data_IF_460358757790
#
_entry.id   IF_460358757790
#
_cell.length_a   1.000
_cell.length_b   1.000
_cell.length_c   1.000
_cell.angle_alpha   90.00
_cell.angle_beta   90.00
_cell.angle_gamma   90.00
#
_symmetry.space_group_name_H-M   'P 1'
#
loop_
_entity.id
_entity.type
_entity.pdbx_description
1 polymer ?
#
# COMPACT_ATOMS: atom_id res chain seq x y z
N UNK A 1 -3.85 0.85 -11.31
CA UNK A 1 -3.83 -0.51 -11.10
C UNK A 1 -2.43 -1.09 -12.17
N UNK A 2 -2.60 -0.92 -13.48
CA UNK A 2 -1.30 -1.41 -14.42
C UNK A 2 0.03 -0.84 -13.81
N UNK A 3 0.21 0.39 -13.71
CA UNK A 3 1.42 0.44 -12.86
C UNK A 3 1.92 0.27 -12.19
N UNK A 4 1.04 -0.18 -10.99
CA UNK A 4 1.51 -0.83 -9.65
C UNK A 4 1.70 -1.98 -9.63
N UNK A 5 1.44 -2.81 -10.68
CA UNK A 5 1.24 -4.29 -11.07
C UNK A 5 2.56 -4.40 -11.55
N UNK A 6 2.86 -3.33 -12.61
CA UNK A 6 4.07 -3.62 -13.60
C UNK A 6 4.91 -3.57 -12.30
N UNK A 7 5.34 -2.60 -11.29
CA UNK A 7 5.91 -2.20 -10.40
C UNK A 7 6.56 -3.40 -9.29
N UNK A 8 5.19 -4.12 -9.17
CA UNK A 8 5.23 -5.60 -8.19
C UNK A 8 5.82 -6.67 -9.44
N UNK A 9 5.43 -6.79 -10.37
CA UNK A 9 6.00 -7.62 -11.15
C UNK A 9 7.70 -7.46 -10.82
N UNK A 10 8.27 -7.02 -11.62
CA UNK A 10 9.48 -6.23 -11.95
C UNK A 10 10.44 -6.37 -10.35
N UNK A 11 9.80 -5.76 -9.11
CA UNK A 11 10.62 -6.06 -8.06
C UNK A 11 10.28 -7.51 -7.57
N UNK A 12 10.00 -8.65 -7.96
CA UNK A 12 9.86 -9.99 -8.02
C UNK A 12 10.35 -10.92 -9.11
N UNK A 13 10.95 -9.87 -10.16
CA UNK A 13 11.29 -10.91 -11.63
C UNK A 13 10.66 -11.58 -12.31
N UNK A 14 8.94 -11.47 -11.94
CA UNK A 14 8.16 -12.12 -12.76
C UNK A 14 7.71 -11.14 -13.92
N UNK A 15 7.76 -12.89 -15.12
CA UNK A 15 7.32 -12.13 -16.10
C UNK A 15 5.79 -12.00 -16.55
N UNK A 16 5.80 -11.16 -17.26
CA UNK A 16 4.29 -10.13 -17.67
C UNK A 16 4.37 -9.32 -18.84
N UNK A 17 3.67 -9.35 -19.81
CA UNK A 17 3.51 -8.68 -20.92
C UNK A 17 2.59 -7.69 -20.84
N UNK A 18 2.80 -6.17 -21.67
CA UNK A 18 2.37 -5.26 -21.78
C UNK A 18 2.00 -5.05 -23.44
N UNK A 19 0.26 -5.24 -23.42
CA UNK A 19 -0.10 -4.90 -24.33
C UNK A 19 -0.39 -3.27 -24.50
N UNK A 20 -0.29 -3.03 -25.78
CA UNK A 20 -0.21 -1.76 -27.06
C UNK A 20 -1.21 -1.78 -27.69
N UNK A 21 -1.72 -0.66 -28.26
CA UNK A 21 -3.17 -0.80 -29.14
C UNK A 21 -2.41 -1.04 -30.50
N UNK A 22 -2.75 -1.59 -30.95
CA UNK A 22 -2.33 -2.14 -32.08
C UNK A 22 -2.93 -1.96 -33.75
N UNK A 23 -4.29 -0.80 -33.53
CA UNK A 23 -4.50 -0.87 -34.58
C UNK A 23 -3.32 0.27 -35.40
N UNK A 24 -3.60 0.52 -36.50
CA UNK A 24 -2.78 1.53 -37.47
C UNK A 24 -3.17 2.66 -37.11
N UNK A 25 -2.42 3.72 -36.94
CA UNK A 25 -2.72 5.15 -36.01
C UNK A 25 -1.76 5.79 -36.96
N UNK A 26 -2.28 7.10 -37.11
CA UNK A 26 -1.62 7.71 -37.71
C UNK A 26 0.13 8.03 -37.05
N UNK A 27 0.86 8.47 -37.49
CA UNK A 27 2.62 9.01 -37.34
C UNK A 27 2.95 9.58 -36.72
N UNK A 28 1.65 10.48 -35.81
CA UNK A 28 1.72 11.34 -35.00
C UNK A 28 1.00 10.86 -33.76
N UNK A 29 -0.02 9.75 -33.77
CA UNK A 29 -0.55 9.47 -32.87
C UNK A 29 0.73 8.84 -31.43
N UNK A 30 0.53 9.10 -30.18
CA UNK A 30 0.91 8.62 -29.25
C UNK A 30 1.06 7.21 -28.50
N UNK A 31 1.28 6.33 -28.41
CA UNK A 31 1.05 4.79 -28.23
C UNK A 31 0.92 4.87 -26.73
N UNK A 32 0.16 4.51 -26.60
CA UNK A 32 -0.38 3.72 -25.10
C UNK A 32 -0.55 2.69 -25.25
N UNK A 33 -0.40 1.48 -23.51
CA UNK A 33 -0.48 0.31 -23.26
C UNK A 33 -2.03 0.30 -22.66
N UNK A 34 -3.02 -0.65 -23.42
CA UNK A 34 -3.96 -1.06 -23.03
C UNK A 34 -4.16 -1.71 -21.92
N UNK A 35 -3.46 -2.84 -21.56
CA UNK A 35 -3.40 -3.46 -20.92
C UNK A 35 -2.11 -4.43 -20.30
N UNK A 36 -2.37 -5.39 -19.66
CA UNK A 36 -1.10 -6.20 -19.20
C UNK A 36 -1.96 -7.74 -18.75
N UNK A 37 -0.35 -8.43 -19.27
CA UNK A 37 -1.25 -9.82 -19.54
C UNK A 37 0.31 -10.25 -18.49
N UNK A 38 -0.64 -11.77 -17.16
CA UNK A 38 0.23 -12.15 -16.29
C UNK A 38 -0.35 -13.22 -16.07
N UNK A 39 0.00 -13.94 -15.09
CA UNK A 39 -0.42 -15.49 -14.43
C UNK A 39 -1.38 -15.06 -13.37
N UNK A 40 -2.24 -15.23 -12.75
CA UNK A 40 -3.16 -14.70 -11.64
C UNK A 40 -2.38 -15.69 -10.65
N UNK A 41 -1.79 -16.86 -10.38
CA UNK A 41 -1.10 -17.61 -9.60
C UNK A 41 0.40 -16.64 -9.25
N UNK A 42 0.69 -15.65 -10.00
CA UNK A 42 1.72 -14.93 -9.37
C UNK A 42 1.41 -14.02 -8.49
N UNK A 43 0.11 -13.47 -8.58
CA UNK A 43 -0.74 -12.81 -7.24
C UNK A 43 -0.58 -13.00 -5.80
N UNK A 44 0.11 -13.22 -5.28
CA UNK A 44 -0.17 -13.76 -3.68
C UNK A 44 -0.64 -12.36 -2.55
N UNK A 45 -1.44 -13.19 -1.60
CA UNK A 45 -1.22 -12.12 -0.05
C UNK A 45 0.14 -11.70 0.21
N UNK A 46 1.16 -12.55 0.51
CA UNK A 46 2.48 -12.84 1.55
C UNK A 46 3.00 -11.74 0.25
N UNK A 47 3.12 -12.37 -0.83
CA UNK A 47 4.10 -11.27 -2.16
C UNK A 47 3.78 -10.37 -2.14
N UNK A 48 2.21 -9.86 -1.70
CA UNK A 48 1.68 -8.13 -1.51
C UNK A 48 2.48 -7.35 -0.82
N UNK A 49 2.15 -8.33 0.37
CA UNK A 49 2.26 -7.18 1.72
C UNK A 49 3.78 -7.22 1.93
N UNK A 50 4.79 -8.22 1.23
CA UNK A 50 6.29 -8.31 1.35
C UNK A 50 6.78 -7.03 0.37
N UNK A 51 5.97 -6.69 -0.73
CA UNK A 51 6.47 -5.66 -1.64
C UNK A 51 5.88 -4.19 -0.92
N UNK A 52 4.50 -4.47 -0.76
CA UNK A 52 4.13 -3.69 0.29
C UNK A 52 4.89 -2.79 1.17
N UNK A 53 5.29 -3.86 1.90
CA UNK A 53 6.50 -3.34 2.95
C UNK A 53 7.09 -2.87 2.46
N UNK A 54 8.13 -2.82 1.81
CA UNK A 54 9.12 -2.84 0.83
C UNK A 54 8.98 -1.47 0.03
N UNK A 55 8.01 -1.44 -0.66
CA UNK A 55 7.36 0.23 -1.25
C UNK A 55 7.16 1.20 -0.39
N UNK A 56 7.23 0.70 0.74
CA UNK A 56 6.53 2.08 1.33
C UNK A 56 7.50 2.08 3.08
N UNK A 57 8.95 1.30 2.80
CA UNK A 57 9.63 1.52 3.82
C UNK A 57 9.88 2.44 5.07
N UNK A 58 10.04 3.54 4.21
CA UNK A 58 10.03 4.83 4.79
C UNK A 58 8.98 4.85 5.96
N UNK A 59 7.77 4.32 5.86
CA UNK A 59 6.21 4.91 6.92
C UNK A 59 5.92 3.12 7.23
N UNK A 60 6.64 2.33 7.37
CA UNK A 60 6.72 0.76 7.83
C UNK A 60 7.46 0.59 10.00
N UNK A 61 6.80 1.76 10.73
CA UNK A 61 7.20 1.53 11.84
C UNK A 61 7.60 0.73 12.61
N UNK A 62 7.35 -0.54 11.89
CA UNK A 62 7.81 -2.16 12.93
C UNK A 62 8.98 -2.48 12.01
N UNK A 63 9.60 -2.08 11.08
CA UNK A 63 10.85 -1.99 10.29
C UNK A 63 11.93 -1.69 11.25
N UNK A 64 11.44 0.31 11.37
CA UNK A 64 12.31 0.92 12.14
C UNK A 64 12.36 0.08 13.08
N UNK A 65 11.26 -0.06 14.34
CA UNK A 65 11.70 -0.72 15.61
C UNK A 65 12.92 -2.38 15.07
N UNK A 66 12.34 -2.97 14.25
CA UNK A 66 13.11 -4.69 13.95
C UNK A 66 14.74 -3.60 13.81
N UNK A 67 15.34 -2.79 12.87
CA UNK A 67 16.48 -1.90 12.90
C UNK A 67 17.11 -1.81 13.78
N UNK A 68 16.35 -1.45 14.95
CA UNK A 68 16.78 -0.67 16.40
C UNK A 68 17.21 -2.11 17.14
N UNK A 69 16.29 -3.14 17.08
CA UNK A 69 16.77 -4.31 17.72
C UNK A 69 17.44 -5.36 17.20
N UNK A 70 18.30 -4.54 16.52
CA UNK A 70 19.54 -5.87 15.39
C UNK A 70 20.73 -5.70 16.71
N UNK A 71 20.92 -3.99 17.09
CA UNK A 71 21.57 -4.10 18.18
C UNK A 71 21.73 -4.90 19.42
N UNK A 72 22.98 -5.26 20.44
CA UNK A 72 23.40 -5.85 21.21
C UNK A 72 22.66 -5.87 22.96
N UNK A 73 23.36 -4.29 22.40
CA UNK A 73 23.25 -3.11 24.01
C UNK A 73 22.01 -1.74 23.62
N UNK A 74 21.47 -1.32 24.27
CA UNK A 74 20.70 -0.84 23.77
C UNK A 74 20.84 0.16 25.01
N UNK A 75 21.28 1.83 24.39
CA UNK A 75 21.18 3.04 25.01
C UNK A 75 19.49 3.57 25.76
N UNK A 76 20.03 4.25 26.58
CA UNK A 76 18.00 4.95 27.44
C UNK A 76 17.53 5.76 26.01
N UNK A 77 18.24 6.20 25.16
CA UNK A 77 17.65 6.99 24.06
C UNK A 77 16.81 5.77 23.13
N UNK A 78 17.30 4.70 22.73
CA UNK A 78 16.92 3.67 21.77
C UNK A 78 15.93 3.01 22.79
N UNK A 79 16.33 3.18 23.80
CA UNK A 79 14.74 1.95 24.55
C UNK A 79 13.91 3.16 24.42
N UNK A 80 13.78 4.00 24.74
CA UNK A 80 12.77 5.50 24.76
C UNK A 80 12.48 5.46 23.50
N UNK A 81 12.80 5.71 22.48
CA UNK A 81 12.45 5.43 20.61
C UNK A 81 11.67 4.47 20.37
N UNK A 82 12.12 3.22 21.03
CA UNK A 82 11.36 1.54 20.86
C UNK A 82 9.55 2.42 21.18
N UNK A 83 9.76 2.54 22.32
CA UNK A 83 9.23 3.10 23.16
C UNK A 83 7.59 3.77 22.48
N UNK A 84 8.60 4.72 21.94
CA UNK A 84 7.56 5.70 21.15
C UNK A 84 6.96 5.63 19.61
N UNK A 85 8.04 4.73 19.07
CA UNK A 85 7.39 4.21 17.76
C UNK A 85 6.14 2.67 18.38
N UNK A 86 6.56 2.76 19.25
CA UNK A 86 5.19 1.52 19.52
C UNK A 86 4.04 2.57 19.97
N UNK A 87 4.43 3.43 20.37
CA UNK A 87 2.89 4.08 20.79
C UNK A 87 2.45 4.77 19.96
N UNK A 88 3.33 4.73 18.99
CA UNK A 88 2.73 5.93 17.69
C UNK A 88 1.68 5.48 16.56
N UNK A 89 1.47 4.42 16.62
CA UNK A 89 0.65 3.18 15.75
C UNK A 89 -0.31 2.78 16.27
N UNK A 90 -1.98 2.60 16.00
CA UNK A 90 -2.13 2.38 17.03
C UNK A 90 -2.79 0.58 17.17
N UNK A 91 -1.85 0.07 15.48
CA UNK A 91 -2.15 -2.13 16.02
C UNK A 91 -0.84 -2.24 16.86
N UNK A 92 0.41 -1.28 16.85
CA UNK A 92 1.49 -1.79 17.45
C UNK A 92 1.54 -1.44 19.27
N UNK A 93 0.42 -0.09 19.46
CA UNK A 93 0.25 0.25 21.00
C UNK A 93 -0.80 -1.34 21.16
N UNK A 94 -1.82 -1.75 20.35
CA UNK A 94 -2.74 -2.75 20.81
C UNK A 94 -2.19 -4.15 21.13
N UNK A 95 -0.64 -4.97 20.27
CA UNK A 95 -0.49 -5.88 20.07
C UNK A 95 0.57 -5.65 21.33
N UNK A 96 1.10 -4.50 21.76
CA UNK A 96 2.19 -4.52 23.12
C UNK A 96 1.51 -3.88 24.04
N UNK A 97 0.05 -3.45 24.04
CA UNK A 97 -0.59 -2.72 25.34
C UNK A 97 0.40 -2.59 26.72
N UNK A 98 0.77 -3.00 27.72
CA UNK A 98 1.19 -3.00 28.53
C UNK A 98 2.59 -3.38 28.28
N UNK A 99 3.14 -4.44 27.85
CA UNK A 99 4.85 -4.48 27.22
C UNK A 99 5.41 -3.44 27.10
N UNK A 100 6.24 -2.99 27.63
CA UNK A 100 7.23 -1.81 27.69
C UNK A 100 8.94 -2.31 26.94
N UNK A 101 9.33 -1.62 25.85
CA UNK A 101 10.80 -2.55 25.72
C UNK A 101 11.59 -1.89 27.10
N UNK A 102 12.63 -2.43 27.43
CA UNK A 102 13.51 -1.92 28.87
C UNK A 102 15.31 -2.49 27.86
N UNK A 103 14.84 -3.03 27.17
CA UNK A 103 16.19 -3.34 27.20
C UNK A 103 16.61 -5.12 26.63
N UNK A 104 15.86 -5.73 27.40
CA UNK A 104 16.07 -7.29 27.81
C UNK A 104 15.51 -8.05 27.23
N UNK A 105 14.03 -7.75 26.88
CA UNK A 105 12.96 -8.12 26.05
C UNK A 105 12.76 -8.09 24.96
N UNK A 106 14.03 -8.45 24.00
CA UNK A 106 14.06 -8.01 23.23
C UNK A 106 13.10 -9.24 22.48
N UNK A 107 13.53 -10.05 21.97
CA UNK A 107 13.17 -11.50 21.70
C UNK A 107 11.30 -11.40 21.40
N UNK A 108 10.84 -10.95 22.75
CA UNK A 108 9.49 -10.85 22.68
C UNK A 108 9.33 -9.56 21.98
N UNK A 109 9.68 -8.60 21.49
CA UNK A 109 9.36 -7.88 20.77
C UNK A 109 9.55 -8.17 19.19
N UNK A 110 10.64 -8.76 18.78
CA UNK A 110 10.56 -9.26 17.67
C UNK A 110 9.88 -10.62 17.38
N UNK A 111 9.28 -11.51 17.84
CA UNK A 111 8.71 -12.79 17.73
C UNK A 111 6.94 -11.74 18.10
N UNK A 112 6.44 -10.81 18.45
CA UNK A 112 5.42 -10.40 18.45
C UNK A 112 5.52 -9.29 16.95
N UNK A 113 6.05 -9.01 16.68
CA UNK A 113 6.23 -8.13 15.33
C UNK A 113 5.98 -9.13 14.23
N UNK A 114 7.11 -10.21 14.07
CA UNK A 114 6.79 -11.03 13.03
C UNK A 114 5.33 -11.57 12.95
N UNK A 115 4.78 -12.30 14.38
CA UNK A 115 4.03 -13.04 14.42
C UNK A 115 3.04 -12.31 14.46
N UNK A 116 3.12 -10.99 13.69
CA UNK A 116 1.51 -10.25 13.47
C UNK A 116 1.98 -9.57 12.42
N UNK A 117 2.90 -9.62 11.29
CA UNK A 117 3.13 -8.96 10.65
C UNK A 117 2.31 -8.54 9.57
N UNK A 118 1.47 -9.55 8.88
CA UNK A 118 0.77 -9.82 7.75
C UNK A 118 -0.71 -8.26 8.70
N UNK A 119 -0.92 -8.13 9.60
CA UNK A 119 -1.46 -7.49 10.40
C UNK A 119 -1.35 -5.70 10.48
N UNK A 120 0.01 -6.06 11.14
CA UNK A 120 0.26 -4.60 10.94
C UNK A 120 0.71 -3.77 9.68
N UNK A 121 1.27 -4.22 8.72
CA UNK A 121 0.83 -4.24 7.09
C UNK A 121 -0.43 -3.56 7.12
N UNK A 122 -1.13 -4.64 7.11
CA UNK A 122 -2.80 -4.04 6.32
C UNK A 122 -3.37 -2.84 7.33
N UNK A 123 -2.73 -2.89 7.89
CA UNK A 123 -3.20 -1.65 9.29
C UNK A 123 -2.95 0.00 8.59
N UNK A 124 -1.93 -0.29 7.78
CA UNK A 124 -1.46 0.94 6.88
C UNK A 124 -2.29 1.18 5.87
N UNK A 125 -2.72 0.25 5.50
CA UNK A 125 -4.05 1.06 4.14
C UNK A 125 -5.69 0.90 4.72
N UNK A 126 -5.72 0.36 6.23
CA UNK A 126 -7.09 0.44 6.91
C UNK A 126 -7.59 1.77 8.14
N UNK A 127 -6.34 2.12 8.26
CA UNK A 127 -6.60 3.58 9.20
C UNK A 127 -6.79 4.96 8.36
N UNK A 128 -7.35 5.53 8.12
CA UNK A 128 -7.90 6.95 7.74
C UNK A 128 -6.78 7.80 8.12
N UNK A 129 -5.84 7.34 8.78
CA UNK A 129 -4.89 8.47 9.71
C UNK A 129 -3.78 8.38 8.88
N UNK A 130 -3.35 7.59 7.99
CA UNK A 130 -1.89 7.56 7.39
C UNK A 130 -1.89 7.73 6.28
N UNK A 131 -0.55 7.74 6.05
CA UNK A 131 -0.11 8.45 4.33
C UNK A 131 -1.02 8.39 3.30
N UNK A 132 -1.45 7.26 3.24
CA UNK A 132 -2.38 6.57 1.94
C UNK A 132 -3.69 7.23 2.40
N UNK A 133 -4.62 7.49 3.02
CA UNK A 133 -5.79 7.68 3.11
C UNK A 133 -6.32 8.59 2.13
N UNK A 134 -5.62 8.97 1.45
CA UNK A 134 -6.07 9.63 -0.21
C UNK A 134 -5.92 8.96 -1.02
N UNK A 135 -5.79 7.57 -1.21
CA UNK A 135 -5.55 6.78 -2.34
C UNK A 135 -5.36 4.92 -1.80
N UNK A 136 -5.97 4.84 -0.71
CA UNK A 136 -6.25 3.21 -0.04
C UNK A 136 -7.42 3.36 0.20
N UNK A 137 -8.37 2.01 -0.30
CA UNK A 137 -9.32 1.62 0.52
C UNK A 137 -8.70 1.52 1.64
N UNK A 138 -9.88 2.14 2.93
CA UNK A 138 -9.76 1.57 4.12
C UNK A 138 -9.58 0.54 4.44
N UNK A 139 -10.76 0.16 3.53
CA UNK A 139 -11.22 -1.72 4.40
C UNK A 139 -10.73 -2.64 3.69
N UNK A 140 -10.11 -2.57 2.46
CA UNK A 140 -10.04 -3.83 1.75
C UNK A 140 -8.81 -3.65 1.01
N UNK A 141 -7.46 -4.91 1.74
CA UNK A 141 -6.38 -5.22 0.98
C UNK A 141 -6.62 -6.57 0.84
N UNK A 142 -6.78 -7.06 0.00
CA UNK A 142 -6.65 -9.10 -0.46
C UNK A 142 -7.50 -9.67 0.45
N UNK A 143 -9.02 -8.43 0.36
CA UNK A 143 -10.44 -9.36 0.95
C UNK A 143 -11.13 -9.95 -0.42
N UNK A 144 -11.84 -10.96 -0.07
CA UNK A 144 -12.75 -11.13 -1.07
C UNK A 144 -14.02 -10.82 -1.04
N UNK A 145 -14.08 -10.36 0.58
CA UNK A 145 -15.39 -10.08 1.20
C UNK A 145 -15.45 -8.49 0.60
N UNK A 146 -16.66 -8.03 -0.88
CA UNK A 146 -16.50 -6.99 -1.64
C UNK A 146 -17.76 -5.74 -1.02
N UNK A 147 -17.66 -6.09 0.45
CA UNK A 147 -18.72 -5.14 0.85
C UNK A 147 -18.56 -3.45 0.37
N UNK A 148 -17.40 -3.23 0.14
CA UNK A 148 -17.16 -1.61 -1.12
C UNK A 148 -15.78 -1.69 -1.44
N UNK A 149 -16.39 -1.32 -2.87
CA UNK A 149 -15.38 -1.23 -3.94
C UNK A 149 -13.92 -0.75 -3.89
N UNK A 150 -13.34 -0.89 -4.17
CA UNK A 150 -11.68 -0.49 -3.79
C UNK A 150 -11.48 0.76 -4.13
N UNK A 151 -12.14 1.02 -5.36
CA UNK A 151 -12.09 2.57 -5.72
C UNK A 151 -12.96 3.67 -5.19
N UNK A 152 -13.34 3.12 -3.98
CA UNK A 152 -14.22 3.94 -3.37
C UNK A 152 -12.96 5.32 -2.86
N UNK A 153 -11.73 4.79 -2.52
CA UNK A 153 -10.77 5.71 -1.67
C UNK A 153 -10.43 6.92 -3.11
N UNK A 154 -10.27 6.11 -3.93
CA UNK A 154 -9.83 7.22 -5.03
C UNK A 154 -11.38 8.25 -5.73
N UNK A 155 -12.33 8.37 -5.35
CA UNK A 155 -13.27 8.86 -5.76
C UNK A 155 -13.23 10.27 -5.31
N UNK A 156 -13.15 11.29 -6.19
CA UNK A 156 -13.53 12.05 -5.83
C UNK A 156 -15.11 12.57 -4.84
N UNK A 157 -14.75 13.24 -3.84
CA UNK A 157 -15.58 13.12 -2.76
C UNK A 157 -17.30 13.50 -3.02
N UNK A 158 -17.99 12.32 -3.01
CA UNK A 158 -19.29 12.77 -2.92
C UNK A 158 -19.83 13.34 -2.31
N UNK A 159 -19.22 13.84 -1.09
CA UNK A 159 -19.67 14.39 0.18
C UNK A 159 -19.34 15.67 0.09
N UNK A 160 -18.50 16.42 -0.27
CA UNK A 160 -18.09 17.52 -0.66
C UNK A 160 -19.03 18.34 -1.98
N UNK A 161 -19.63 19.85 -1.08
CA UNK A 161 -20.90 20.29 -1.98
C UNK A 161 -20.24 20.83 -3.11
N UNK A 162 -19.29 20.72 -3.30
CA UNK A 162 -18.34 21.27 -4.65
C UNK A 162 -18.46 19.91 -6.00
N UNK A 163 -19.48 20.57 -6.51
CA UNK A 163 -20.27 19.49 -7.73
C UNK A 163 -19.67 19.40 -8.73
N UNK A 164 -18.53 18.42 -8.43
CA UNK A 164 -17.43 18.21 -9.61
C UNK A 164 -18.24 17.32 -10.82
N UNK A 165 -18.44 17.99 -11.75
CA UNK A 165 -19.51 17.64 -12.78
C UNK A 165 -18.81 16.45 -13.69
N UNK A 166 -18.13 15.93 -13.27
CA UNK A 166 -17.28 15.24 -14.11
C UNK A 166 -17.55 13.44 -13.63
N UNK A 167 -17.96 13.13 -12.69
CA UNK A 167 -18.03 12.10 -11.96
C UNK A 167 -19.48 11.05 -11.59
N UNK A 168 -20.32 11.25 -12.49
CA UNK A 168 -21.82 10.41 -12.39
C UNK A 168 -21.39 9.10 -11.79
N UNK A 169 -20.58 8.68 -11.05
CA UNK A 169 -20.95 6.99 -10.90
C UNK A 169 -21.77 6.88 -9.79
N UNK A 170 -22.75 5.73 -10.24
CA UNK A 170 -23.80 5.32 -9.04
C UNK A 170 -22.83 4.23 -8.16
N UNK A 171 -22.98 4.63 -7.37
CA UNK A 171 -22.34 3.38 -6.25
C UNK A 171 -22.76 1.89 -6.72
N UNK A 172 -23.33 1.62 -7.27
CA UNK A 172 -24.04 0.30 -7.76
C UNK A 172 -22.59 -0.27 -8.92
N UNK A 173 -22.69 0.71 -9.85
CA UNK A 173 -21.39 0.73 -10.55
C UNK A 173 -20.17 0.63 -10.28
N UNK A 174 -19.66 1.29 -9.45
CA UNK A 174 -18.59 0.65 -8.74
C UNK A 174 -17.98 -0.82 -7.96
N UNK A 175 -19.50 -1.22 -7.61
CA UNK A 175 -19.70 -2.52 -6.80
C UNK A 175 -19.20 -3.45 -7.60
N UNK A 176 -20.15 -3.33 -8.98
CA UNK A 176 -19.69 -4.05 -9.66
C UNK A 176 -18.72 -4.33 -10.66
N UNK A 177 -17.64 -3.92 -10.34
CA UNK A 177 -16.52 -3.84 -11.54
C UNK A 177 -15.45 -3.53 -10.31
N UNK A 178 -15.43 -4.20 -9.44
CA UNK A 178 -14.59 -4.06 -8.38
C UNK A 178 -13.54 -5.45 -8.85
N UNK A 179 -12.25 -5.32 -8.89
CA UNK A 179 -11.27 -6.25 -8.84
C UNK A 179 -10.07 -6.68 -8.06
N UNK A 180 -9.49 -7.23 -7.62
CA UNK A 180 -8.24 -7.85 -6.67
C UNK A 180 -7.02 -6.13 -7.28
N UNK A 181 -7.33 -6.41 -8.43
CA UNK A 181 -5.81 -5.55 -9.12
C UNK A 181 -5.96 -4.19 -8.77
N UNK A 182 -6.91 -3.80 -8.67
CA UNK A 182 -7.37 -2.59 -7.77
C UNK A 182 -6.57 -1.85 -6.54
N UNK A 183 -6.12 -2.88 -5.62
CA UNK A 183 -4.99 -3.30 -4.50
C UNK A 183 -3.75 -2.35 -5.26
N UNK A 184 -3.33 -2.66 -6.17
CA UNK A 184 -2.06 -2.33 -6.47
C UNK A 184 -2.01 -0.66 -6.95
N UNK A 185 -2.90 -0.09 -7.03
CA UNK A 185 -3.25 1.64 -7.29
C UNK A 185 -1.93 2.04 -6.73
N UNK A 186 -2.26 2.21 -5.08
CA UNK A 186 -1.10 2.72 -4.17
C UNK A 186 0.54 3.38 -5.08
N UNK A 187 0.84 1.42 -5.30
CA UNK A 187 2.13 1.70 -6.34
C UNK A 187 2.35 2.18 -7.43
N UNK A 188 0.93 3.15 -7.76
CA UNK A 188 1.63 3.93 -9.22
C UNK A 188 1.61 5.25 -8.83
N UNK A 189 2.28 5.78 -7.19
CA UNK A 189 2.25 6.84 -6.84
C UNK A 189 3.54 7.29 -6.32
N UNK A 190 4.04 8.47 -6.44
CA UNK A 190 5.43 8.83 -5.67
C UNK A 190 5.45 9.58 -5.05
N UNK A 191 5.57 9.58 -3.65
CA UNK A 191 5.86 10.51 -2.57
C UNK A 191 6.94 11.54 -2.70
N UNK A 192 6.97 12.29 -2.42
CA UNK A 192 7.71 13.84 -2.10
C UNK A 192 7.87 13.70 -0.70
N UNK A 193 9.18 14.25 -0.22
CA UNK A 193 9.59 14.80 1.10
C UNK A 193 8.91 15.53 1.75
N UNK A 194 7.86 16.68 0.83
CA UNK A 194 6.87 17.41 1.03
C UNK A 194 5.54 17.21 1.21
N UNK A 195 5.51 16.24 1.86
CA UNK A 195 3.96 15.79 1.62
C UNK A 195 3.11 15.57 0.59
N UNK A 196 3.39 16.00 -0.51
CA UNK A 196 2.59 15.63 -2.06
C UNK A 196 2.95 14.47 -2.40
N UNK A 197 1.83 14.34 -3.26
CA UNK A 197 2.21 12.71 -3.80
C UNK A 197 1.78 13.11 -5.60
N UNK A 198 2.50 12.56 -6.42
CA UNK A 198 2.63 12.39 -7.84
C UNK A 198 2.15 11.45 -8.26
N UNK A 199 1.20 11.51 -9.13
CA UNK A 199 1.06 10.55 -9.92
C UNK A 199 1.35 10.86 -11.47
N UNK A 200 2.47 10.12 -11.90
CA UNK A 200 3.07 10.14 -13.34
C UNK A 200 2.60 9.40 -13.98
N UNK A 201 1.97 9.78 -15.19
CA UNK A 201 1.22 8.87 -16.37
C UNK A 201 2.34 8.96 -17.66
N UNK A 202 3.21 7.87 -17.38
CA UNK A 202 4.18 7.71 -18.33
C UNK A 202 4.08 6.33 -19.31
N UNK A 203 2.60 6.30 -20.26
CA UNK A 203 2.22 5.51 -20.82
C UNK A 203 2.57 5.39 -22.07
N UNK A 204 3.52 6.49 -22.58
CA UNK A 204 4.14 7.04 -23.77
C UNK A 204 5.39 6.07 -24.15
N UNK A 205 5.48 5.61 -25.38
CA UNK A 205 6.53 4.90 -25.50
C UNK A 205 7.61 5.69 -26.71
#
# INVERSE_FOLDING_TARGET
>A
AVVGLCKYFDYFGIDYKVLYDVEEKPDNYIHGFDGIIYKSEDITEEKYLEFAENYFEKYMTHKNILNILESQEFSEEQIKLVNDLVKSKTVLKGLFDKIKFDGTNKDIFISTIEGNRAEIIKNIFKNGNNLYKNYCNERLVFTEDNSTCRLRGYNVDKDRKTSNLGFCFSKESFESNDILEFDFIPFAFSNSDMRETYFVNNNFS
#
